data_IF_658157558231
#
_entry.id   IF_658157558231
#
_cell.length_a   1.000
_cell.length_b   1.000
_cell.length_c   1.000
_cell.angle_alpha   90.00
_cell.angle_beta   90.00
_cell.angle_gamma   90.00
#
_symmetry.space_group_name_H-M   'P 1'
#
loop_
_entity.id
_entity.type
_entity.pdbx_description
1 polymer ?
#
# COMPACT_ATOMS: atom_id res chain seq x y z
N UNK A 1 -5.68 0.57 -3.92
CA UNK A 1 -5.42 2.12 -4.39
C UNK A 1 -6.45 2.40 -3.91
N UNK A 2 -5.72 3.83 -3.59
CA UNK A 2 -6.65 4.99 -2.90
C UNK A 2 -6.37 6.04 -3.98
N UNK A 3 -7.26 7.02 -4.38
CA UNK A 3 -6.66 8.33 -5.03
C UNK A 3 -6.01 9.11 -3.91
N UNK A 4 -5.01 9.65 -4.62
CA UNK A 4 -3.92 10.25 -3.36
C UNK A 4 -5.05 11.65 -3.19
N UNK A 5 -5.59 12.49 -3.88
CA UNK A 5 -6.43 13.67 -3.72
C UNK A 5 -8.00 13.29 -3.48
N UNK A 6 -8.47 12.03 -3.38
CA UNK A 6 -9.84 11.98 -3.18
C UNK A 6 -10.36 12.53 -2.32
N UNK A 7 -11.31 13.23 -1.87
CA UNK A 7 -11.89 14.29 -0.23
C UNK A 7 -12.93 13.52 0.14
N UNK A 8 -12.09 12.58 0.29
CA UNK A 8 -13.34 10.93 1.00
C UNK A 8 -12.70 11.06 2.78
N UNK A 9 -13.45 11.15 3.54
CA UNK A 9 -12.91 11.26 4.93
C UNK A 9 -12.45 9.36 5.55
N UNK A 10 -12.95 8.20 4.27
CA UNK A 10 -13.15 7.00 4.51
C UNK A 10 -11.34 6.61 3.68
N UNK A 11 -10.39 6.37 4.17
CA UNK A 11 -9.57 5.72 3.92
C UNK A 11 -8.88 4.27 3.75
N UNK A 12 -8.91 3.77 2.58
CA UNK A 12 -8.10 2.14 3.01
C UNK A 12 -7.03 2.15 4.24
N UNK A 13 -7.14 1.42 4.89
CA UNK A 13 -5.76 1.03 5.85
C UNK A 13 -4.49 0.38 4.81
N UNK A 14 -3.31 0.91 5.42
CA UNK A 14 -2.12 0.22 4.30
C UNK A 14 -1.72 -1.49 4.60
N UNK A 15 -2.01 -2.40 3.42
CA UNK A 15 -1.61 -3.28 3.44
C UNK A 15 -2.60 -4.24 3.79
N UNK A 16 -4.47 -3.72 3.88
CA UNK A 16 -5.51 -3.58 3.38
C UNK A 16 -5.44 -5.07 2.58
N UNK A 17 -5.07 -4.50 1.45
CA UNK A 17 -5.29 -4.80 -0.07
C UNK A 17 -4.64 -6.32 -0.02
N UNK A 18 -3.28 -6.15 0.80
CA UNK A 18 -2.65 -7.57 0.49
C UNK A 18 -3.05 -8.62 1.69
N UNK A 19 -3.72 -8.35 2.74
CA UNK A 19 -4.47 -9.55 3.59
C UNK A 19 -6.12 -10.13 2.33
N UNK A 20 -6.31 -8.87 1.50
CA UNK A 20 -7.08 -9.94 0.90
C UNK A 20 -6.79 -10.10 -0.49
N UNK A 21 -5.60 -10.34 -1.05
CA UNK A 21 -5.26 -10.34 -1.95
C UNK A 21 -4.77 -12.16 -1.74
N UNK A 22 -4.42 -12.30 -0.50
CA UNK A 22 -4.01 -13.36 0.41
C UNK A 22 -4.48 -14.33 0.30
N UNK A 23 -5.79 -14.35 0.93
CA UNK A 23 -6.66 -14.82 1.39
C UNK A 23 -7.50 -15.18 -0.27
N UNK A 24 -7.80 -14.39 -1.21
CA UNK A 24 -8.39 -14.86 -2.50
C UNK A 24 -7.39 -15.50 -3.44
N UNK A 25 -6.44 -15.63 -3.17
CA UNK A 25 -5.73 -16.60 -3.68
C UNK A 25 -5.33 -17.62 -2.73
N UNK A 26 -5.71 -17.90 -1.87
CA UNK A 26 -5.82 -18.99 -0.66
C UNK A 26 -7.35 -19.68 -1.33
N UNK A 27 -8.69 -18.96 -1.94
CA UNK A 27 -9.89 -19.32 -1.78
C UNK A 27 -9.11 -20.55 -3.49
N UNK A 28 -8.90 -19.60 -4.34
CA UNK A 28 -8.58 -20.18 -5.85
C UNK A 28 -7.88 -21.42 -5.37
N UNK A 29 -6.84 -21.64 -4.69
CA UNK A 29 -6.06 -22.47 -4.38
C UNK A 29 -6.36 -23.68 -3.97
N UNK A 30 -7.87 -23.61 -2.95
CA UNK A 30 -7.74 -24.62 -2.34
C UNK A 30 -9.34 -25.04 -2.89
N UNK A 31 -10.16 -24.10 -3.51
CA UNK A 31 -11.86 -24.59 -3.90
C UNK A 31 -12.69 -24.66 -3.11
N UNK A 32 -12.53 -24.16 -1.84
CA UNK A 32 -13.62 -24.77 -0.50
C UNK A 32 -14.77 -24.60 -1.01
N UNK A 33 -15.31 -25.23 -0.62
CA UNK A 33 -17.22 -25.29 -0.73
C UNK A 33 -17.68 -24.37 -0.22
N UNK A 34 -17.65 -23.68 1.21
CA UNK A 34 -17.99 -22.79 1.89
C UNK A 34 -16.45 -21.99 2.33
N UNK A 35 -16.85 -20.91 1.62
CA UNK A 35 -15.67 -20.02 1.85
C UNK A 35 -15.68 -18.84 2.74
N UNK A 36 -17.00 -18.78 3.32
CA UNK A 36 -16.97 -18.01 4.74
C UNK A 36 -16.53 -18.79 5.84
N UNK A 37 -16.56 -20.16 5.87
CA UNK A 37 -16.28 -21.05 7.18
C UNK A 37 -14.42 -21.22 6.22
N UNK A 38 -14.17 -21.16 5.43
CA UNK A 38 -12.50 -21.33 5.32
C UNK A 38 -11.73 -19.70 5.56
N UNK A 39 -12.73 -18.69 5.85
CA UNK A 39 -12.10 -17.41 5.99
C UNK A 39 -11.88 -17.47 7.30
N UNK A 40 -12.87 -17.63 7.70
CA UNK A 40 -13.18 -17.66 9.93
C UNK A 40 -11.95 -18.53 10.18
N UNK A 41 -11.40 -19.63 9.26
CA UNK A 41 -10.07 -20.48 10.02
C UNK A 41 -9.35 -20.03 9.42
N UNK A 42 -9.02 -19.25 8.15
CA UNK A 42 -7.93 -18.80 7.82
C UNK A 42 -7.76 -17.55 8.17
N UNK A 43 -8.43 -16.62 9.09
CA UNK A 43 -7.84 -15.39 9.27
C UNK A 43 -7.64 -15.58 10.78
N UNK A 44 -8.08 -16.94 11.67
CA UNK A 44 -7.82 -16.94 12.72
C UNK A 44 -6.36 -17.93 12.78
N UNK A 45 -6.10 -18.49 12.09
CA UNK A 45 -4.45 -19.04 11.38
C UNK A 45 -3.90 -17.99 11.76
N UNK A 46 -4.12 -16.85 10.41
CA UNK A 46 -3.10 -15.88 10.79
C UNK A 46 -3.00 -15.13 12.14
N UNK A 47 -3.92 -14.90 13.04
CA UNK A 47 -3.81 -14.16 14.18
C UNK A 47 -3.39 -14.97 15.08
N UNK A 48 -3.16 -16.18 15.41
CA UNK A 48 -2.72 -17.29 16.04
C UNK A 48 -0.88 -16.88 15.79
N UNK A 49 -0.56 -17.07 14.49
CA UNK A 49 0.45 -17.31 14.12
C UNK A 49 1.04 -15.73 14.78
N UNK A 50 0.62 -15.02 14.37
CA UNK A 50 1.07 -13.61 14.41
C UNK A 50 1.56 -13.85 16.19
N UNK A 51 0.18 -14.03 17.09
CA UNK A 51 0.75 -13.73 18.55
C UNK A 51 1.47 -15.16 18.76
N UNK A 52 1.64 -15.75 18.09
CA UNK A 52 2.84 -17.22 18.76
C UNK A 52 4.14 -17.12 18.26
N UNK A 53 4.72 -16.82 17.14
CA UNK A 53 5.84 -16.67 16.09
C UNK A 53 6.29 -15.06 16.11
N UNK A 54 5.40 -14.32 16.31
CA UNK A 54 6.14 -13.11 16.16
C UNK A 54 6.06 -12.38 14.69
N UNK A 55 6.18 -13.68 13.90
CA UNK A 55 6.43 -13.06 12.12
C UNK A 55 5.45 -11.95 12.15
N UNK A 56 6.32 -11.56 11.05
CA UNK A 56 5.70 -10.13 10.56
C UNK A 56 4.06 -10.44 9.84
N UNK A 57 3.29 -9.88 10.21
CA UNK A 57 1.92 -9.86 9.67
C UNK A 57 2.35 -9.65 7.80
N UNK A 58 1.20 -10.39 7.19
CA UNK A 58 1.20 -10.13 5.46
C UNK A 58 0.51 -8.69 5.03
N UNK A 59 -0.10 -7.86 6.03
CA UNK A 59 -0.32 -6.40 5.89
C UNK A 59 0.85 -5.55 6.03
N UNK A 60 1.81 -5.66 6.90
CA UNK A 60 3.29 -4.84 7.33
C UNK A 60 4.21 -4.89 6.00
N UNK A 61 4.38 -6.39 5.53
CA UNK A 61 5.12 -6.69 4.55
C UNK A 61 4.48 -6.29 3.80
N UNK A 62 2.89 -6.35 3.45
CA UNK A 62 2.94 -5.86 1.96
C UNK A 62 2.81 -4.03 2.11
N UNK A 63 2.61 -2.95 3.70
CA UNK A 63 3.15 -1.64 3.22
C UNK A 63 4.32 -1.22 3.31
N UNK A 64 5.17 -1.90 3.44
CA UNK A 64 6.50 -2.15 3.32
C UNK A 64 7.11 -1.88 1.96
N UNK A 65 6.00 -2.62 1.33
CA UNK A 65 6.46 -3.05 -0.47
C UNK A 65 5.94 -1.86 -0.87
N UNK A 66 4.56 -1.33 -0.43
CA UNK A 66 4.06 -0.14 -1.59
C UNK A 66 4.67 1.19 -0.79
N UNK A 67 5.10 1.28 0.66
CA UNK A 67 5.79 2.67 0.95
C UNK A 67 7.31 2.81 0.10
N UNK A 68 7.77 2.11 -0.55
CA UNK A 68 8.49 2.00 -1.24
C UNK A 68 8.46 2.46 -2.98
N UNK A 69 7.18 2.09 -3.13
CA UNK A 69 7.00 2.84 -3.96
C UNK A 69 6.49 4.17 -4.47
N UNK A 70 6.01 4.75 -3.32
CA UNK A 70 5.35 6.16 -2.58
C UNK A 70 6.93 7.39 -2.71
N UNK A 71 7.44 6.74 -1.37
CA UNK A 71 8.63 7.73 -1.18
C UNK A 71 9.90 7.39 -1.49
N UNK A 72 10.41 6.43 -2.22
CA UNK A 72 11.67 5.71 -2.44
C UNK A 72 11.98 6.99 -4.13
N UNK A 73 13.17 7.79 -3.90
CA UNK A 73 13.26 8.77 -5.01
C UNK A 73 14.07 8.44 -6.20
N UNK A 74 14.95 7.21 -6.16
CA UNK A 74 15.38 6.07 -7.01
C UNK A 74 13.72 6.03 -8.11
N UNK A 75 13.06 5.81 -7.86
CA UNK A 75 11.73 5.43 -8.61
C UNK A 75 11.44 6.64 -9.30
N UNK A 76 11.98 8.22 -9.33
CA UNK A 76 11.19 9.10 -9.44
C UNK A 76 12.23 10.20 -10.36
N UNK A 77 13.37 9.22 -11.01
CA UNK A 77 14.31 9.45 -11.72
C UNK A 77 14.53 9.36 -13.10
N UNK A 78 13.44 7.96 -13.49
CA UNK A 78 13.99 7.36 -14.43
C UNK A 78 12.83 7.45 -15.46
N UNK A 79 12.27 8.80 -15.39
CA UNK A 79 11.56 9.10 -17.09
C UNK A 79 12.70 10.40 -17.22
N UNK A 80 13.61 10.29 -18.37
CA UNK A 80 14.15 11.81 -18.83
C UNK A 80 12.44 12.07 -19.84
N UNK A 81 11.82 13.20 -18.81
CA UNK A 81 10.80 13.60 -19.62
C UNK A 81 11.91 14.29 -21.14
N UNK A 82 11.11 14.40 -22.08
CA UNK A 82 11.71 15.38 -23.27
C UNK A 82 11.34 16.59 -22.32
N UNK A 83 11.46 17.76 -22.17
CA UNK A 83 11.09 18.70 -21.88
C UNK A 83 11.14 19.77 -22.79
N UNK A 84 10.05 20.02 -23.56
CA UNK A 84 9.76 20.90 -24.71
C UNK A 84 10.11 22.14 -23.83
N UNK A 85 10.85 23.18 -24.00
CA UNK A 85 10.97 24.54 -23.60
C UNK A 85 9.49 25.47 -23.28
N UNK A 86 9.18 25.38 -21.40
CA UNK A 86 8.24 26.33 -21.09
C UNK A 86 8.59 27.03 -20.41
N UNK A 87 8.78 28.27 -20.83
CA UNK A 87 9.60 29.82 -20.45
C UNK A 87 8.10 30.29 -19.55
N UNK A 88 8.14 29.82 -18.35
CA UNK A 88 7.36 30.70 -17.11
C UNK A 88 8.42 30.51 -15.91
N UNK A 89 8.35 31.12 -15.70
CA UNK A 89 9.13 31.65 -14.15
C UNK A 89 8.55 31.03 -12.97
N UNK A 90 8.92 29.82 -12.26
CA UNK A 90 8.35 29.02 -11.13
C UNK A 90 8.79 30.53 -9.59
N UNK A 91 7.70 30.05 -9.48
CA UNK A 91 7.19 31.18 -8.17
C UNK A 91 7.89 30.47 -6.82
N UNK A 92 9.13 31.01 -6.37
CA UNK A 92 9.97 30.66 -5.11
C UNK A 92 8.71 30.59 -3.89
N UNK A 93 8.72 29.72 -3.02
CA UNK A 93 8.14 29.22 -1.70
C UNK A 93 9.02 28.66 -1.16
N UNK A 94 10.29 29.50 -0.61
CA UNK A 94 10.56 30.10 0.50
C UNK A 94 10.89 31.36 1.23
N UNK A 95 10.05 32.30 1.24
CA UNK A 95 10.50 33.33 2.08
C UNK A 95 10.00 33.03 3.52
N UNK A 96 10.15 33.17 4.63
CA UNK A 96 9.28 32.40 5.54
C UNK A 96 9.91 31.86 7.00
N UNK A 97 11.94 32.57 6.93
CA UNK A 97 12.42 32.12 8.19
C UNK A 97 12.54 33.47 8.75
N UNK A 98 11.95 33.94 9.74
CA UNK A 98 12.36 35.10 10.27
C UNK A 98 12.67 36.28 10.83
N UNK A 99 12.23 37.48 11.51
CA UNK A 99 12.34 38.66 11.51
C UNK A 99 13.83 39.25 11.21
#
# INVERSE_FOLDING_TARGET
MSAPFSNTRLRVPPGFANILWCFSREVLRLQPTDILKFGMEYFDYLLRLRLETGEEDVAKLGVMLDDRYYNNRSYMMSTPCPHPKRDRPRPDYLEGCNP
#
